data_IF_509679046106
#
_entry.id   IF_509679046106
#
_cell.length_a   1.000
_cell.length_b   1.000
_cell.length_c   1.000
_cell.angle_alpha   90.00
_cell.angle_beta   90.00
_cell.angle_gamma   90.00
#
_symmetry.space_group_name_H-M   'P 1'
#
loop_
_entity.id
_entity.type
_entity.pdbx_description
1 polymer ?
#
# COMPACT_ATOMS: atom_id res chain seq x y z
N UNK A 1 -10.85 -75.38 -31.54
CA UNK A 1 -11.19 -74.45 -30.15
C UNK A 1 -10.14 -74.75 -29.14
N UNK A 2 -8.65 -74.94 -29.29
CA UNK A 2 -7.67 -74.97 -28.58
C UNK A 2 -6.49 -74.43 -28.46
N UNK A 3 -6.74 -72.99 -29.01
CA UNK A 3 -5.04 -72.04 -29.79
C UNK A 3 -5.36 -70.73 -29.21
N UNK A 4 -6.77 -70.59 -28.74
CA UNK A 4 -7.28 -68.95 -28.25
C UNK A 4 -6.92 -68.82 -26.75
N UNK A 5 -7.04 -70.11 -26.19
CA UNK A 5 -7.20 -70.07 -24.52
C UNK A 5 -5.50 -69.93 -24.31
N UNK A 6 -4.49 -70.28 -24.65
CA UNK A 6 -3.10 -70.03 -24.25
C UNK A 6 -2.37 -68.89 -24.42
N UNK A 7 -3.15 -67.68 -24.97
CA UNK A 7 -2.66 -66.26 -25.94
C UNK A 7 -2.95 -65.36 -24.43
N UNK A 8 -4.30 -65.68 -23.75
CA UNK A 8 -5.46 -64.94 -22.97
C UNK A 8 -4.59 -64.88 -21.83
N UNK A 9 -3.48 -66.27 -21.35
CA UNK A 9 -3.03 -66.51 -20.21
C UNK A 9 -1.28 -65.60 -20.33
N UNK A 10 -0.97 -65.55 -21.00
CA UNK A 10 0.46 -64.51 -21.05
C UNK A 10 0.52 -63.12 -21.07
N UNK A 11 -0.99 -62.90 -21.67
CA UNK A 11 -1.06 -60.90 -21.31
C UNK A 11 -1.55 -60.58 -19.83
N UNK A 12 -2.15 -61.28 -19.72
CA UNK A 12 -2.94 -61.39 -18.17
C UNK A 12 -1.29 -61.51 -17.01
N UNK A 13 -0.53 -62.26 -17.12
CA UNK A 13 0.99 -62.50 -16.57
C UNK A 13 1.35 -61.27 -17.04
N UNK A 14 1.63 -60.55 -17.99
CA UNK A 14 2.25 -59.71 -18.38
C UNK A 14 1.63 -57.96 -17.48
N UNK A 15 0.75 -58.16 -17.64
CA UNK A 15 -0.25 -56.96 -16.86
C UNK A 15 -0.23 -56.89 -14.85
N UNK A 16 0.46 -58.00 -14.71
CA UNK A 16 0.84 -58.17 -13.30
C UNK A 16 1.76 -58.28 -12.57
N UNK A 17 2.74 -58.40 -13.43
CA UNK A 17 4.30 -58.07 -14.05
C UNK A 17 4.76 -56.38 -13.67
N UNK A 18 4.00 -55.73 -13.85
CA UNK A 18 4.25 -53.84 -14.45
C UNK A 18 4.14 -53.18 -13.33
N UNK A 19 3.16 -54.01 -11.98
CA UNK A 19 2.69 -53.35 -10.36
C UNK A 19 3.81 -53.30 -9.25
N UNK A 20 5.00 -53.51 -9.61
CA UNK A 20 6.22 -53.84 -8.78
C UNK A 20 7.31 -52.70 -9.29
N UNK A 21 7.34 -52.38 -10.22
CA UNK A 21 8.46 -50.91 -10.24
C UNK A 21 8.33 -50.20 -9.54
N UNK A 22 8.89 -49.75 -8.38
CA UNK A 22 8.86 -48.58 -7.82
C UNK A 22 9.13 -47.22 -9.00
N UNK A 23 8.11 -46.32 -9.52
CA UNK A 23 8.82 -45.35 -9.95
C UNK A 23 9.14 -44.19 -9.26
N UNK A 24 10.63 -44.37 -9.14
CA UNK A 24 11.27 -43.72 -8.67
C UNK A 24 10.59 -42.09 -9.47
N UNK A 25 9.94 -41.58 -8.51
CA UNK A 25 9.60 -40.19 -9.45
C UNK A 25 10.95 -38.98 -9.78
N UNK A 26 10.92 -38.58 -11.19
CA UNK A 26 11.77 -37.76 -11.31
C UNK A 26 12.78 -36.98 -10.64
N UNK A 27 13.63 -37.19 -10.18
CA UNK A 27 13.81 -35.80 -9.18
C UNK A 27 13.92 -34.18 -9.53
N UNK A 28 13.35 -33.97 -10.97
CA UNK A 28 12.90 -32.93 -11.37
C UNK A 28 11.06 -32.41 -10.94
N UNK A 29 10.50 -33.35 -11.27
CA UNK A 29 9.11 -33.39 -10.23
C UNK A 29 8.95 -33.08 -8.87
N UNK A 30 10.24 -34.22 -8.02
CA UNK A 30 10.30 -33.67 -6.52
C UNK A 30 11.04 -32.06 -6.51
N UNK A 31 11.88 -31.92 -6.90
CA UNK A 31 12.13 -30.57 -7.08
C UNK A 31 11.40 -29.23 -7.68
N UNK A 32 10.60 -29.88 -7.88
CA UNK A 32 8.86 -29.03 -8.62
C UNK A 32 8.02 -28.76 -7.20
N UNK A 33 8.31 -29.53 -6.85
CA UNK A 33 6.87 -29.94 -5.73
C UNK A 33 8.09 -29.49 -4.53
N UNK A 34 9.03 -29.83 -3.80
CA UNK A 34 10.07 -29.29 -3.24
C UNK A 34 9.85 -27.69 -3.11
N UNK A 35 9.96 -27.09 -4.27
CA UNK A 35 9.88 -25.34 -4.76
C UNK A 35 8.56 -24.77 -4.45
N UNK A 36 7.63 -25.60 -4.97
CA UNK A 36 6.32 -25.18 -4.74
C UNK A 36 6.17 -25.01 -3.01
N UNK A 37 6.01 -26.03 -3.02
CA UNK A 37 6.43 -26.15 -1.04
C UNK A 37 6.69 -24.93 -0.46
N UNK A 38 8.47 -25.37 -0.48
CA UNK A 38 9.26 -23.98 0.11
C UNK A 38 8.84 -22.76 -0.39
N UNK A 39 8.35 -22.09 -1.79
CA UNK A 39 6.98 -21.15 -1.87
C UNK A 39 6.16 -20.80 -1.25
N UNK A 40 5.29 -21.76 -1.14
CA UNK A 40 3.96 -21.67 -0.34
C UNK A 40 4.42 -22.08 1.14
N UNK A 41 5.33 -22.54 1.60
CA UNK A 41 6.09 -22.12 3.25
C UNK A 41 6.24 -21.14 3.21
N UNK A 42 6.69 -20.48 2.70
CA UNK A 42 7.66 -18.71 2.53
C UNK A 42 6.24 -18.21 2.53
N UNK A 43 5.39 -18.17 1.19
CA UNK A 43 4.66 -17.51 1.09
C UNK A 43 3.20 -17.35 3.02
N UNK A 44 2.99 -18.69 3.05
CA UNK A 44 2.59 -18.78 4.52
C UNK A 44 3.31 -18.33 5.74
N UNK A 45 4.72 -18.47 6.01
CA UNK A 45 5.17 -17.72 7.41
C UNK A 45 5.47 -16.62 6.90
N UNK A 46 5.47 -15.93 5.54
CA UNK A 46 5.55 -14.34 5.36
C UNK A 46 3.91 -13.56 6.17
N UNK A 47 3.01 -14.55 6.42
CA UNK A 47 1.35 -14.14 6.51
C UNK A 47 1.45 -14.58 8.18
N UNK A 48 1.96 -14.42 8.95
CA UNK A 48 1.96 -14.11 10.72
C UNK A 48 2.48 -13.24 10.86
N UNK A 49 1.03 -12.45 11.48
CA UNK A 49 0.58 -11.82 12.39
C UNK A 49 -0.31 -11.53 12.64
N UNK A 50 -1.45 -11.65 12.30
CA UNK A 50 -2.89 -12.00 13.30
C UNK A 50 -3.55 -13.23 12.73
N UNK A 51 -3.68 -13.90 13.75
CA UNK A 51 -4.28 -14.93 14.12
C UNK A 51 -5.72 -15.55 13.66
N UNK A 52 -6.41 -14.28 12.70
CA UNK A 52 -7.62 -14.20 12.45
C UNK A 52 -8.09 -14.58 10.58
N UNK A 53 -8.26 -15.58 10.51
CA UNK A 53 -8.90 -15.63 8.73
C UNK A 53 -9.29 -14.44 8.46
N UNK A 54 -9.21 -13.65 7.24
CA UNK A 54 -10.07 -12.64 6.96
C UNK A 54 -11.25 -13.15 6.52
N UNK A 55 -12.66 -12.18 7.34
CA UNK A 55 -13.86 -12.51 7.20
C UNK A 55 -14.46 -11.92 6.31
N UNK A 56 -15.43 -12.45 4.94
CA UNK A 56 -16.09 -11.13 4.23
C UNK A 56 -16.82 -10.54 5.22
N UNK A 57 -16.92 -9.07 5.23
CA UNK A 57 -17.60 -7.94 6.04
C UNK A 57 -19.47 -8.59 5.84
N UNK A 58 -19.97 -8.41 6.56
CA UNK A 58 -21.27 -8.35 6.44
C UNK A 58 -22.49 -7.01 6.57
N UNK A 59 -21.72 -5.96 7.04
CA UNK A 59 -21.79 -4.38 6.88
C UNK A 59 -22.27 -3.45 5.78
N UNK A 60 -21.38 -4.29 5.23
CA UNK A 60 -20.55 -2.59 4.21
C UNK A 60 -19.51 -3.83 2.77
N UNK A 61 -19.51 -3.39 2.07
CA UNK A 61 -18.66 -3.91 0.53
C UNK A 61 -17.41 -4.56 0.82
N UNK A 62 -16.41 -3.61 2.16
CA UNK A 62 -14.93 -3.66 2.26
C UNK A 62 -14.94 -4.20 3.53
N UNK A 63 -13.90 -4.99 3.70
CA UNK A 63 -13.17 -4.81 5.23
C UNK A 63 -11.73 -4.73 4.90
N UNK A 64 -11.15 -4.28 5.66
CA UNK A 64 -9.93 -4.17 6.28
C UNK A 64 -9.07 -4.69 7.48
N UNK A 65 -8.37 -6.12 7.29
CA UNK A 65 -7.77 -7.00 8.67
C UNK A 65 -9.11 -7.01 9.41
N UNK A 66 -10.17 -7.72 9.07
CA UNK A 66 -11.52 -7.44 9.92
C UNK A 66 -12.30 -5.69 10.79
N UNK A 67 -11.59 -5.03 10.12
CA UNK A 67 -12.19 -3.76 10.63
C UNK A 67 -13.03 -2.86 8.92
N UNK A 68 -14.14 -2.69 9.93
CA UNK A 68 -15.06 -1.62 8.89
C UNK A 68 -15.54 -0.47 9.70
N UNK A 69 -16.34 0.32 8.84
CA UNK A 69 -16.54 1.92 9.30
C UNK A 69 -17.68 1.77 10.39
N UNK A 70 -18.01 2.37 10.73
CA UNK A 70 -18.79 2.55 12.11
C UNK A 70 -18.23 1.61 13.45
N UNK A 71 -17.52 0.55 13.73
CA UNK A 71 -16.87 0.00 14.30
C UNK A 71 -16.74 0.93 15.36
N UNK A 72 -16.45 0.74 16.56
CA UNK A 72 -15.77 1.79 17.78
C UNK A 72 -14.79 1.35 18.06
N UNK A 73 -13.95 2.46 18.37
CA UNK A 73 -12.06 3.02 18.90
C UNK A 73 -11.73 1.93 19.51
N UNK A 74 -12.94 1.46 20.42
CA UNK A 74 -12.39 0.04 21.37
C UNK A 74 -12.57 -1.72 20.78
N UNK A 75 -13.62 -1.30 19.95
CA UNK A 75 -13.48 -2.48 19.29
C UNK A 75 -11.94 -2.86 18.19
N UNK A 76 -11.74 -1.63 17.67
CA UNK A 76 -10.94 -1.31 16.47
C UNK A 76 -9.28 -2.03 17.66
N UNK A 77 -9.66 -0.96 18.81
CA UNK A 77 -8.03 -1.25 20.09
C UNK A 77 -8.35 -3.11 20.47
N UNK A 78 -9.31 -3.52 20.97
CA UNK A 78 -9.72 -5.19 21.14
C UNK A 78 -8.97 -5.85 20.28
N UNK A 79 -9.17 -5.65 18.77
CA UNK A 79 -8.69 -6.42 17.60
C UNK A 79 -6.84 -6.21 17.39
N UNK A 80 -6.53 -4.89 17.15
CA UNK A 80 -5.10 -4.45 16.99
C UNK A 80 -4.34 -4.06 17.73
N UNK A 81 -4.73 -4.16 18.99
CA UNK A 81 -3.86 -3.17 19.96
C UNK A 81 -3.79 -1.84 19.87
N UNK A 82 -3.11 -1.05 20.62
CA UNK A 82 -2.44 0.04 20.51
C UNK A 82 -1.79 0.44 19.29
N UNK A 83 -2.37 1.80 19.03
CA UNK A 83 -1.77 2.34 17.32
C UNK A 83 -0.30 2.58 17.79
N UNK A 84 0.67 1.95 16.84
CA UNK A 84 2.33 2.28 17.18
C UNK A 84 2.13 3.96 16.38
N UNK A 85 1.37 4.87 15.51
CA UNK A 85 1.35 6.38 15.46
C UNK A 85 0.05 7.15 15.39
N UNK A 86 -0.37 8.08 15.93
CA UNK A 86 -1.06 8.84 15.84
C UNK A 86 -0.54 10.22 15.03
N UNK A 87 -1.18 10.57 13.95
CA UNK A 87 -0.86 11.88 13.27
C UNK A 87 -2.00 12.56 12.70
N UNK A 88 -1.84 13.88 12.27
CA UNK A 88 -3.26 14.80 11.82
C UNK A 88 -3.02 14.51 10.88
N UNK A 89 -4.40 14.53 10.17
CA UNK A 89 -4.92 14.07 8.53
C UNK A 89 -5.77 15.22 8.21
N UNK A 90 -5.98 15.23 6.52
CA UNK A 90 -6.60 16.24 5.12
C UNK A 90 -7.68 16.58 6.03
N UNK A 91 -7.99 15.64 6.47
CA UNK A 91 -9.74 15.97 7.61
C UNK A 91 -9.90 16.58 8.36
N UNK A 92 -8.58 16.99 9.05
CA UNK A 92 -8.76 17.87 10.42
C UNK A 92 -9.09 16.77 11.13
N UNK A 93 -8.68 15.21 11.57
CA UNK A 93 -9.00 14.33 12.11
C UNK A 93 -7.27 13.50 12.30
N UNK A 94 -7.60 12.38 12.71
CA UNK A 94 -6.00 11.52 12.97
C UNK A 94 -6.32 10.38 12.61
N UNK A 95 -5.12 9.93 11.47
CA UNK A 95 -5.00 8.89 11.39
C UNK A 95 -4.27 7.78 12.65
N UNK A 96 -4.72 6.71 12.84
CA UNK A 96 -4.01 5.72 13.79
C UNK A 96 -3.56 4.56 12.96
N UNK A 97 -2.13 4.18 12.96
CA UNK A 97 -1.38 3.29 12.52
C UNK A 97 -1.19 2.24 13.01
N UNK A 98 -1.73 0.75 12.71
CA UNK A 98 -1.70 -0.33 13.20
C UNK A 98 -0.66 -1.12 12.44
N UNK A 99 0.41 -2.05 12.90
CA UNK A 99 1.30 -2.91 12.30
C UNK A 99 2.43 -3.65 13.62
N UNK A 100 2.95 -4.51 12.84
CA UNK A 100 3.52 -5.09 13.64
C UNK A 100 5.20 -4.53 13.48
N UNK A 101 5.77 -4.95 14.76
CA UNK A 101 7.53 -4.60 14.88
C UNK A 101 8.27 -4.94 12.82
N UNK A 102 7.78 -5.15 12.29
CA UNK A 102 8.14 -5.24 10.79
C UNK A 102 7.21 -4.53 9.56
N UNK A 103 6.12 -3.86 10.24
CA UNK A 103 5.53 -3.19 9.31
C UNK A 103 4.65 -3.90 8.51
N UNK A 104 4.01 -5.20 9.03
CA UNK A 104 3.43 -6.27 8.25
C UNK A 104 2.30 -5.58 9.36
N UNK A 105 1.10 -6.31 8.05
CA UNK A 105 -0.30 -6.06 8.89
C UNK A 105 -0.85 -4.77 9.07
N UNK A 106 0.01 -3.90 7.92
CA UNK A 106 -0.03 -2.21 8.35
C UNK A 106 -2.03 -1.65 7.77
N UNK A 107 -2.54 -1.06 8.88
CA UNK A 107 -3.56 -0.65 8.77
C UNK A 107 -3.99 0.60 9.42
N UNK A 108 -4.77 1.70 8.59
CA UNK A 108 -4.43 2.91 9.23
C UNK A 108 -6.00 3.17 9.48
N UNK A 109 -6.32 3.56 10.62
CA UNK A 109 -8.00 3.95 10.82
C UNK A 109 -8.18 5.31 11.49
N UNK A 110 -9.02 6.41 10.61
CA UNK A 110 -9.50 7.31 11.45
C UNK A 110 -10.69 7.23 12.17
N UNK A 111 -11.12 8.08 12.86
CA UNK A 111 -12.19 8.38 13.54
C UNK A 111 -13.07 9.64 14.09
N UNK A 112 -14.18 9.34 13.82
CA UNK A 112 -14.85 10.75 14.32
C UNK A 112 -16.62 9.81 15.47
N UNK A 113 -16.45 10.82 16.07
CA UNK A 113 -17.37 10.26 17.64
C UNK A 113 -16.89 8.89 18.09
N UNK A 114 -15.91 8.67 18.27
CA UNK A 114 -15.61 7.32 18.49
C UNK A 114 -15.79 5.96 17.76
N UNK A 115 -16.22 6.94 16.62
CA UNK A 115 -16.54 5.24 15.26
C UNK A 115 -15.41 5.38 14.46
N UNK A 116 -14.87 4.57 13.63
CA UNK A 116 -14.41 4.39 12.21
C UNK A 116 -14.86 5.31 11.00
N UNK A 117 -14.15 5.87 10.63
CA UNK A 117 -14.83 6.72 9.84
C UNK A 117 -14.16 7.38 8.32
N UNK A 118 -12.54 6.35 8.33
CA UNK A 118 -12.17 6.30 7.35
C UNK A 118 -10.89 4.82 7.71
N UNK A 119 -10.45 4.14 6.61
CA UNK A 119 -9.44 3.31 7.10
C UNK A 119 -8.85 2.86 5.28
N UNK A 120 -7.82 2.54 5.76
CA UNK A 120 -6.53 2.58 4.45
C UNK A 120 -5.74 1.41 4.52
N UNK A 121 -5.87 0.29 3.86
CA UNK A 121 -4.16 -0.36 4.05
C UNK A 121 -3.41 -0.33 2.83
N UNK A 122 -2.06 -0.89 2.52
CA UNK A 122 -1.72 -1.49 1.33
C UNK A 122 -1.28 -2.38 1.42
N UNK A 123 -1.51 -3.26 2.19
CA UNK A 123 -1.19 -4.44 2.85
C UNK A 123 -2.57 -5.92 2.39
N UNK A 124 -1.80 -7.07 1.84
CA UNK A 124 -3.05 -7.97 1.81
C UNK A 124 -3.68 -8.39 2.82
N UNK A 125 -4.61 -7.72 3.29
CA UNK A 125 -6.06 -7.53 4.42
C UNK A 125 -7.22 -7.00 3.81
N UNK A 126 -7.66 -6.92 2.91
CA UNK A 126 -8.74 -6.41 2.06
C UNK A 126 -9.37 -7.94 1.79
N UNK A 127 -10.92 -7.44 2.37
CA UNK A 127 -11.91 -9.07 2.18
C UNK A 127 -13.16 -7.90 1.78
N UNK A 128 -13.83 -8.82 1.04
CA UNK A 128 -14.95 -8.43 0.22
C UNK A 128 -16.06 -9.07 -0.01
N UNK A 129 -17.51 -8.76 0.20
CA UNK A 129 -18.78 -9.42 -0.40
C UNK A 129 -18.48 -9.84 -1.71
N UNK A 130 -17.77 -9.26 -3.06
CA UNK A 130 -17.97 -9.62 -4.02
C UNK A 130 -16.15 -10.40 -4.04
N UNK A 131 -15.90 -10.69 -3.49
CA UNK A 131 -14.24 -11.54 -3.56
C UNK A 131 -13.28 -11.19 -3.67
N UNK A 132 -13.39 -9.58 -3.94
CA UNK A 132 -12.13 -8.42 -4.17
C UNK A 132 -11.24 -8.50 -3.29
N UNK A 133 -10.45 -8.61 -3.57
CA UNK A 133 -8.92 -8.78 -2.44
C UNK A 133 -7.46 -7.61 -2.87
N UNK A 134 -6.77 -7.66 -2.36
CA UNK A 134 -5.37 -7.48 -2.58
C UNK A 134 -4.99 -8.52 -4.27
N UNK A 135 -4.58 -7.81 -5.19
CA UNK A 135 -4.29 -8.47 -5.96
C UNK A 135 -5.19 -8.64 -7.53
N UNK A 136 -6.79 -7.95 -6.84
CA UNK A 136 -7.66 -8.34 -7.76
C UNK A 136 -7.12 -7.51 -9.17
N UNK A 137 -7.38 -7.92 -10.44
CA UNK A 137 -7.74 -7.68 -11.75
C UNK A 137 -8.13 -6.10 -11.72
N UNK A 138 -7.96 -4.41 -12.01
CA UNK A 138 -9.11 -3.75 -12.40
C UNK A 138 -9.97 -3.73 -12.89
N UNK A 139 -10.06 -4.36 -14.34
CA UNK A 139 -11.18 -5.03 -14.78
C UNK A 139 -12.41 -6.00 -14.43
N UNK A 140 -12.11 -6.65 -13.27
CA UNK A 140 -12.95 -7.37 -12.40
C UNK A 140 -13.29 -6.89 -11.29
N UNK A 141 -12.35 -6.08 -10.78
CA UNK A 141 -13.05 -4.32 -9.61
C UNK A 141 -14.34 -3.77 -10.67
N UNK A 142 -14.34 -3.35 -11.34
CA UNK A 142 -14.86 -2.59 -12.35
C UNK A 142 -16.71 -3.66 -12.66
N UNK A 143 -15.88 -5.03 -12.86
CA UNK A 143 -17.01 -5.73 -13.50
C UNK A 143 -17.83 -6.17 -11.91
N UNK A 144 -17.31 -5.79 -10.62
CA UNK A 144 -18.24 -6.23 -9.72
C UNK A 144 -18.45 -4.89 -8.79
N UNK A 145 -18.32 -3.62 -9.05
CA UNK A 145 -18.42 -2.15 -8.20
C UNK A 145 -19.16 -1.55 -8.93
N UNK A 146 -19.02 -2.05 -10.79
CA UNK A 146 -19.74 -0.93 -11.75
C UNK A 146 -18.81 0.17 -12.07
N UNK A 147 -19.00 1.18 -12.00
CA UNK A 147 -18.41 2.20 -13.18
C UNK A 147 -17.92 3.63 -11.96
N UNK A 148 -16.65 3.31 -11.87
CA UNK A 148 -16.44 4.68 -10.73
C UNK A 148 -16.84 5.80 -11.08
N UNK A 149 -17.08 6.89 -9.94
CA UNK A 149 -17.85 8.13 -10.39
C UNK A 149 -16.32 9.28 -10.81
N UNK A 150 -17.01 9.84 -11.61
CA UNK A 150 -15.92 11.13 -12.65
C UNK A 150 -15.28 12.21 -11.64
N UNK A 151 -16.14 12.71 -10.25
CA UNK A 151 -15.75 13.94 -9.70
C UNK A 151 -16.57 13.81 -8.51
N UNK A 152 -15.80 14.13 -7.16
CA UNK A 152 -16.38 14.74 -6.23
C UNK A 152 -16.80 16.17 -5.71
N UNK A 153 -17.52 16.61 -5.41
CA UNK A 153 -18.48 18.14 -5.24
C UNK A 153 -17.91 18.48 -3.73
N UNK A 154 -17.48 19.39 -3.99
CA UNK A 154 -16.97 19.95 -2.34
C UNK A 154 -17.71 21.47 -2.98
N UNK A 155 -18.01 21.93 -2.27
CA UNK A 155 -18.54 23.72 -1.78
C UNK A 155 -18.62 24.24 -3.57
N UNK A 156 -19.95 23.27 -3.89
CA UNK A 156 -20.60 23.52 -5.53
C UNK A 156 -19.35 23.45 -6.57
N UNK A 157 -17.85 23.05 -6.15
CA UNK A 157 -16.99 23.03 -7.07
C UNK A 157 -16.61 21.59 -7.26
N UNK A 158 -16.61 21.23 -8.37
CA UNK A 158 -16.13 19.47 -8.69
C UNK A 158 -14.63 19.10 -9.11
N UNK A 159 -14.84 18.20 -8.26
CA UNK A 159 -13.06 17.53 -8.50
C UNK A 159 -13.03 16.78 -9.08
N UNK A 160 -12.36 16.71 -10.35
CA UNK A 160 -11.96 15.28 -11.34
C UNK A 160 -11.68 14.01 -10.49
N UNK A 161 -12.04 13.14 -11.32
CA UNK A 161 -11.76 11.96 -10.30
C UNK A 161 -11.28 10.90 -11.60
N UNK A 162 -10.02 11.35 -12.41
CA UNK A 162 -10.12 10.59 -13.42
C UNK A 162 -8.27 10.06 -13.66
N UNK A 163 -7.77 9.42 -12.75
CA UNK A 163 -6.63 8.99 -12.69
C UNK A 163 -6.55 7.44 -12.91
N UNK A 164 -5.77 6.82 -13.83
CA UNK A 164 -5.22 5.64 -14.64
C UNK A 164 -4.91 4.72 -13.31
N UNK A 165 -4.47 5.24 -12.37
CA UNK A 165 -3.67 4.59 -11.07
C UNK A 165 -5.08 4.12 -9.96
N UNK A 166 -5.44 4.82 -9.79
CA UNK A 166 -6.70 4.30 -9.00
C UNK A 166 -8.72 4.68 -9.36
N UNK A 167 -9.42 4.06 -8.98
CA UNK A 167 -10.55 4.31 -9.19
C UNK A 167 -11.35 5.08 -7.63
N UNK A 168 -12.50 5.19 -8.06
CA UNK A 168 -13.34 5.59 -6.70
C UNK A 168 -14.50 5.42 -7.25
N UNK A 169 -15.10 4.96 -6.14
CA UNK A 169 -16.48 4.48 -5.88
C UNK A 169 -17.56 4.81 -4.89
N UNK A 170 -18.29 5.14 -5.02
CA UNK A 170 -19.56 5.81 -4.24
C UNK A 170 -20.73 4.98 -3.68
N UNK A 171 -20.45 3.97 -2.79
CA UNK A 171 -22.06 3.50 -2.33
C UNK A 171 -22.19 3.62 -1.06
N UNK A 172 -23.24 3.82 -0.45
CA UNK A 172 -24.04 3.53 1.00
C UNK A 172 -23.30 4.59 1.79
N UNK A 173 -22.95 5.65 1.31
CA UNK A 173 -22.60 6.54 1.99
C UNK A 173 -20.75 6.81 2.45
N UNK A 174 -20.20 5.91 1.81
CA UNK A 174 -19.12 5.51 1.69
C UNK A 174 -18.05 5.52 0.26
N UNK A 175 -17.41 6.57 0.28
CA UNK A 175 -16.12 6.74 -0.98
C UNK A 175 -15.54 5.27 -0.90
N UNK A 176 -14.79 4.80 -1.83
CA UNK A 176 -13.61 3.37 -1.90
C UNK A 176 -12.93 3.73 -2.77
N UNK A 177 -11.57 4.16 -2.32
CA UNK A 177 -10.92 4.28 -3.43
C UNK A 177 -9.88 2.88 -3.54
N UNK A 178 -9.68 2.31 -4.63
CA UNK A 178 -8.85 1.17 -4.50
C UNK A 178 -7.60 1.58 -5.97
N UNK A 179 -6.46 1.03 -5.54
CA UNK A 179 -5.09 1.90 -5.99
C UNK A 179 -4.84 0.96 -6.27
N UNK A 180 -4.38 0.75 -8.09
CA UNK A 180 -3.88 -0.34 -8.59
C UNK A 180 -2.31 -0.26 -9.19
N UNK A 181 -1.85 -0.90 -9.40
CA UNK A 181 -0.13 -1.05 -9.90
C UNK A 181 -0.08 -1.31 -11.32
N UNK A 182 0.52 -0.10 -12.20
CA UNK A 182 0.35 -0.01 -13.55
C UNK A 182 1.12 -0.87 -13.88
N UNK A 183 2.13 -1.07 -13.31
CA UNK A 183 3.46 -1.93 -13.65
C UNK A 183 3.44 -3.61 -12.61
N UNK A 184 1.90 -3.86 -12.64
CA UNK A 184 1.66 -4.80 -12.55
C UNK A 184 0.02 -5.55 -12.97
N UNK A 185 0.32 -5.50 -13.64
CA UNK A 185 -0.96 -5.57 -14.36
C UNK A 185 -2.35 -5.14 -14.13
N UNK A 186 -2.37 -4.11 -13.78
CA UNK A 186 -3.16 -3.20 -12.91
C UNK A 186 -3.56 -3.94 -11.85
N UNK A 187 -3.43 -4.63 -11.14
CA UNK A 187 -3.95 -5.29 -10.16
C UNK A 187 -4.08 -4.40 -8.72
N UNK A 188 -5.13 -4.51 -8.10
CA UNK A 188 -5.42 -3.73 -6.69
C UNK A 188 -4.15 -3.84 -5.92
N UNK A 189 -3.80 -2.80 -5.13
CA UNK A 189 -2.62 -3.06 -3.89
C UNK A 189 -2.76 -2.15 -3.09
N UNK A 190 -3.82 -1.43 -3.10
CA UNK A 190 -4.50 -0.70 -1.67
C UNK A 190 -6.06 -0.33 -1.80
N UNK A 191 -6.04 0.52 -0.62
CA UNK A 191 -7.92 -0.03 -0.65
C UNK A 191 -8.00 1.39 0.33
N UNK A 192 -8.17 1.94 0.00
CA UNK A 192 -9.38 3.34 0.79
C UNK A 192 -10.60 3.32 1.40
N UNK A 193 -11.23 4.07 2.12
CA UNK A 193 -12.56 3.58 2.72
C UNK A 193 -12.80 5.57 3.27
N UNK A 194 -13.52 6.43 2.73
CA UNK A 194 -13.70 7.27 3.98
C UNK A 194 -15.36 7.00 3.20
N UNK A 195 -15.75 7.88 4.95
CA UNK A 195 -17.23 8.07 4.92
C UNK A 195 -17.99 9.61 4.35
N UNK A 196 -19.28 9.48 3.77
CA UNK A 196 -19.51 11.04 3.83
C UNK A 196 -19.67 12.26 4.96
N UNK A 197 -19.50 11.49 5.87
CA UNK A 197 -19.57 12.36 7.10
C UNK A 197 -17.84 12.85 7.06
N UNK A 198 -16.67 12.06 6.96
CA UNK A 198 -15.45 12.03 6.93
C UNK A 198 -15.32 13.00 5.72
N UNK A 199 -15.27 12.52 4.34
CA UNK A 199 -15.42 13.49 3.38
C UNK A 199 -15.71 14.87 3.04
N UNK A 200 -16.94 15.06 3.94
CA UNK A 200 -17.71 16.54 3.91
C UNK A 200 -16.85 17.35 4.94
N UNK A 201 -15.89 17.08 5.70
CA UNK A 201 -15.19 17.57 6.32
C UNK A 201 -13.85 18.66 5.74
N UNK A 202 -13.77 17.65 4.71
CA UNK A 202 -12.49 18.18 3.66
C UNK A 202 -13.56 19.04 2.88
N UNK A 203 -13.53 20.36 2.86
CA UNK A 203 -14.17 21.39 2.14
C UNK A 203 -13.99 21.95 0.87
N UNK A 204 -12.23 21.85 0.47
CA UNK A 204 -11.40 22.20 -0.79
C UNK A 204 -10.43 20.75 -1.17
N UNK A 205 -9.70 21.22 -2.24
CA UNK A 205 -9.18 20.15 -2.83
C UNK A 205 -8.19 19.48 -1.49
N UNK A 206 -7.25 20.35 -0.72
CA UNK A 206 -6.48 20.30 0.43
C UNK A 206 -7.28 20.15 1.38
N UNK A 207 -6.51 20.01 2.05
CA UNK A 207 -6.98 19.63 3.95
C UNK A 207 -5.87 21.59 4.25
N UNK A 208 -7.05 22.04 5.38
CA UNK A 208 -6.44 23.55 5.81
C UNK A 208 -4.34 23.31 6.40
N UNK A 209 -3.85 24.22 5.65
CA UNK A 209 -2.00 23.92 6.30
C UNK A 209 -1.50 23.88 7.40
N UNK A 210 -0.78 23.26 7.81
CA UNK A 210 -0.40 23.35 9.41
C UNK A 210 0.77 22.64 9.37
N UNK A 211 1.84 23.11 10.57
CA UNK A 211 2.80 22.48 10.87
C UNK A 211 2.66 20.82 11.29
N UNK A 212 1.36 20.46 11.90
CA UNK A 212 0.71 19.53 12.49
C UNK A 212 0.36 18.79 11.18
N UNK A 213 -0.27 18.95 10.57
CA UNK A 213 -0.43 18.36 9.19
C UNK A 213 0.73 17.96 7.91
N UNK A 214 1.22 19.05 7.81
CA UNK A 214 2.81 18.62 7.60
C UNK A 214 3.51 17.90 8.17
N UNK A 215 3.98 17.30 9.02
CA UNK A 215 4.29 16.58 10.09
C UNK A 215 3.42 15.26 10.27
N UNK A 216 2.59 15.21 10.21
CA UNK A 216 1.82 14.17 9.56
C UNK A 216 1.14 13.91 8.33
N UNK A 217 1.76 13.76 7.83
CA UNK A 217 2.05 14.01 6.09
C UNK A 217 3.53 13.15 6.38
N UNK A 218 4.60 13.98 6.46
CA UNK A 218 5.34 13.31 6.54
C UNK A 218 5.69 11.59 7.00
N UNK A 219 5.48 11.61 8.48
CA UNK A 219 5.06 10.13 9.18
C UNK A 219 4.35 9.32 8.60
N UNK A 220 2.97 9.65 7.76
CA UNK A 220 2.49 8.72 7.32
C UNK A 220 3.13 8.46 6.23
N UNK A 221 3.78 9.21 5.49
CA UNK A 221 4.57 8.72 4.26
C UNK A 221 5.69 7.98 4.70
N UNK A 222 6.70 7.84 5.74
CA UNK A 222 7.12 7.00 6.05
C UNK A 222 6.70 5.60 6.13
N UNK A 223 5.55 5.50 7.07
CA UNK A 223 4.83 4.42 7.33
C UNK A 223 4.69 3.71 6.29
N UNK A 224 3.35 4.57 5.42
CA UNK A 224 3.05 3.52 3.97
C UNK A 224 4.35 2.98 2.84
N UNK A 225 5.72 3.54 3.01
CA UNK A 225 6.89 3.30 2.07
C UNK A 225 7.27 2.22 2.96
N UNK A 226 7.16 2.43 4.16
CA UNK A 226 8.06 0.59 5.20
C UNK A 226 7.00 -0.53 4.96
N UNK A 227 5.71 -0.10 4.87
CA UNK A 227 4.51 -1.12 4.97
C UNK A 227 4.31 -1.72 3.51
N UNK A 228 4.97 -0.89 2.52
CA UNK A 228 5.13 -1.16 1.09
C UNK A 228 6.06 -2.25 1.00
N UNK A 229 7.27 -1.65 1.24
CA UNK A 229 8.40 -2.73 1.52
C UNK A 229 8.37 -3.87 1.92
N UNK A 230 7.62 -3.68 3.20
CA UNK A 230 7.42 -5.30 4.24
C UNK A 230 6.61 -5.92 3.35
N UNK A 231 5.79 -5.67 2.68
CA UNK A 231 4.73 -6.32 1.44
C UNK A 231 5.85 -7.25 0.41
N UNK A 232 6.97 -6.44 0.16
CA UNK A 232 7.62 -7.03 -0.78
C UNK A 232 8.70 -7.81 -0.35
N UNK A 233 8.95 -8.36 1.09
CA UNK A 233 10.14 -8.91 1.78
C UNK A 233 11.35 -7.93 1.88
N UNK A 234 11.35 -6.74 1.45
CA UNK A 234 12.53 -5.86 1.64
C UNK A 234 12.43 -5.09 3.33
N UNK A 235 13.72 -5.47 3.69
CA UNK A 235 14.07 -4.61 4.99
C UNK A 235 13.42 -2.78 4.98
N UNK A 236 12.70 -2.68 6.25
CA UNK A 236 12.42 -1.22 6.55
C UNK A 236 13.23 -0.26 6.31
N UNK A 237 13.04 0.93 6.59
CA UNK A 237 14.10 2.20 6.45
C UNK A 237 14.04 2.76 7.86
N UNK A 238 15.04 2.90 8.53
CA UNK A 238 14.96 4.18 9.70
C UNK A 238 14.53 5.51 9.31
N UNK A 239 13.59 6.15 9.77
CA UNK A 239 13.17 7.32 9.82
C UNK A 239 14.50 8.37 10.41
N UNK A 240 14.62 9.27 9.84
CA UNK A 240 16.35 10.25 9.74
C UNK A 240 15.53 11.72 10.22
N UNK A 241 15.71 12.04 11.23
CA UNK A 241 15.34 13.58 11.77
C UNK A 241 16.14 14.52 11.11
N UNK A 242 17.28 14.23 10.64
CA UNK A 242 18.35 15.15 10.04
C UNK A 242 18.06 15.34 8.68
N UNK A 243 18.13 14.17 8.15
CA UNK A 243 17.57 13.75 6.76
C UNK A 243 16.34 14.64 6.23
N UNK A 244 15.49 14.72 7.26
CA UNK A 244 13.87 14.88 7.02
C UNK A 244 13.91 16.21 7.15
N UNK A 245 15.01 16.96 7.85
CA UNK A 245 15.27 18.17 8.02
C UNK A 245 15.92 19.12 6.70
N UNK A 246 16.37 18.52 5.77
CA UNK A 246 17.05 18.51 4.56
C UNK A 246 15.98 18.18 3.41
N UNK A 247 15.09 17.84 3.56
CA UNK A 247 13.97 17.01 2.68
C UNK A 247 12.87 18.42 3.39
N UNK A 248 12.51 18.84 4.37
CA UNK A 248 11.50 20.44 4.78
C UNK A 248 12.11 21.46 3.84
N UNK A 249 13.45 21.57 4.35
CA UNK A 249 13.91 22.65 3.73
C UNK A 249 13.39 22.89 1.91
N UNK A 250 13.74 21.30 1.77
CA UNK A 250 13.62 21.51 -0.39
C UNK A 250 11.82 21.62 -0.34
N UNK A 251 10.98 21.16 0.63
CA UNK A 251 9.61 20.82 0.26
C UNK A 251 9.22 22.22 0.15
N UNK A 252 9.76 23.14 1.55
CA UNK A 252 9.38 24.47 1.89
C UNK A 252 10.04 25.27 0.31
N UNK A 253 11.10 25.52 0.02
CA UNK A 253 11.57 25.86 -0.77
C UNK A 253 10.75 25.51 -2.22
N UNK A 254 10.30 24.39 -2.50
CA UNK A 254 9.59 24.08 -4.38
C UNK A 254 8.16 24.98 -3.71
N UNK A 255 7.52 25.48 -2.77
CA UNK A 255 6.58 25.70 -2.57
C UNK A 255 6.39 27.28 -2.64
N UNK A 256 7.77 28.04 -1.71
CA UNK A 256 7.45 29.68 -1.43
C UNK A 256 7.97 29.44 -2.99
N UNK A 257 8.77 29.26 -3.86
CA UNK A 257 9.24 29.44 -5.08
C UNK A 257 8.48 29.01 -6.37
N UNK A 258 7.28 28.60 -5.91
CA UNK A 258 6.77 27.63 -6.92
C UNK A 258 6.90 27.39 -8.04
N UNK A 259 8.10 26.17 -8.05
CA UNK A 259 9.00 24.97 -8.65
C UNK A 259 8.57 23.48 -8.58
N UNK A 260 8.98 22.98 -9.06
CA UNK A 260 9.10 21.42 -8.97
C UNK A 260 10.18 20.55 -9.98
N UNK A 261 11.44 20.49 -8.90
CA UNK A 261 12.60 19.86 -9.45
C UNK A 261 13.36 19.27 -8.74
N UNK A 262 14.25 18.60 -8.72
CA UNK A 262 15.54 18.15 -7.45
C UNK A 262 16.37 18.97 -7.79
N UNK A 263 16.34 19.71 -8.89
CA UNK A 263 17.40 20.91 -8.65
C UNK A 263 16.96 22.07 -7.68
N UNK A 264 17.35 22.71 -6.54
CA UNK A 264 17.05 23.98 -6.25
C UNK A 264 17.68 25.19 -7.40
N UNK A 265 16.75 26.53 -6.83
CA UNK A 265 17.37 27.63 -7.48
C UNK A 265 18.48 28.16 -7.41
N UNK A 266 18.98 27.79 -6.61
CA UNK A 266 20.59 27.11 -6.27
C UNK A 266 21.65 26.41 -6.67
N UNK A 267 20.79 25.77 -7.97
CA UNK A 267 21.89 24.88 -8.62
C UNK A 267 21.97 23.80 -7.73
N UNK A 268 21.73 23.70 -7.04
CA UNK A 268 21.84 22.69 -5.90
C UNK A 268 21.30 21.25 -5.62
N UNK A 269 21.95 19.89 -6.26
CA UNK A 269 21.30 18.82 -6.40
C UNK A 269 20.80 18.39 -5.24
N UNK A 270 20.37 16.99 -5.13
CA UNK A 270 19.66 16.70 -3.48
C UNK A 270 20.90 15.88 -2.69
N UNK A 271 22.09 15.65 -3.47
CA UNK A 271 23.29 15.31 -2.83
C UNK A 271 23.82 16.75 -2.11
N UNK A 272 23.98 17.28 -3.25
CA UNK A 272 24.42 19.39 -2.13
C UNK A 272 23.92 19.13 -1.18
N UNK A 273 22.50 19.65 -0.98
CA UNK A 273 21.81 19.86 -0.12
C UNK A 273 22.20 18.81 0.79
N UNK A 274 22.17 17.45 1.27
CA UNK A 274 22.31 16.64 1.93
C UNK A 274 24.05 17.15 2.46
N UNK A 275 24.77 17.13 1.66
CA UNK A 275 26.44 17.49 1.90
C UNK A 275 26.28 18.56 2.43
N UNK A 276 25.98 20.00 2.17
CA UNK A 276 25.71 21.54 3.09
C UNK A 276 25.17 21.48 4.33
N UNK A 277 24.06 20.37 4.84
CA UNK A 277 23.63 20.20 5.81
C UNK A 277 24.12 19.16 6.55
N UNK A 278 25.50 18.38 6.10
CA UNK A 278 26.52 17.79 6.89
C UNK A 278 25.96 16.17 7.01
N UNK A 279 25.26 15.76 5.74
CA UNK A 279 25.06 14.18 6.39
C UNK A 279 25.94 13.64 4.99
N UNK A 280 26.09 12.54 5.86
CA UNK A 280 27.51 11.48 5.23
C UNK A 280 26.69 10.36 4.64
N UNK A 281 26.45 9.74 3.44
CA UNK A 281 25.99 8.91 3.16
C UNK A 281 27.25 8.53 2.06
N UNK A 282 27.12 6.91 1.72
CA UNK A 282 27.77 6.50 0.33
C UNK A 282 26.93 6.21 -0.89
N UNK A 283 25.72 6.39 -0.87
CA UNK A 283 24.38 6.59 -1.90
C UNK A 283 23.65 7.57 -1.29
N UNK A 284 22.49 8.14 -2.15
CA UNK A 284 21.21 8.20 -1.94
C UNK A 284 20.41 8.24 -2.90
N UNK A 285 19.02 9.04 -2.53
CA UNK A 285 18.01 8.87 -4.02
C UNK A 285 17.15 10.08 -3.09
N UNK A 286 16.44 10.51 -4.21
CA UNK A 286 15.44 11.49 -4.18
C UNK A 286 13.95 10.82 -4.74
N UNK A 287 12.89 11.24 -3.96
CA UNK A 287 11.71 11.27 -4.70
C UNK A 287 11.13 12.76 -4.31
N UNK A 288 10.36 13.57 -5.42
CA UNK A 288 9.53 14.68 -5.34
C UNK A 288 7.68 14.28 -5.80
N UNK A 289 6.56 14.64 -5.21
CA UNK A 289 5.85 14.69 -5.42
C UNK A 289 4.64 16.32 -5.14
N UNK A 290 3.88 16.18 -5.90
CA UNK A 290 3.03 17.81 -5.40
C UNK A 290 1.40 17.79 -6.02
N UNK A 291 0.74 17.98 -5.15
CA UNK A 291 -0.84 18.49 -5.61
C UNK A 291 -1.39 17.29 -5.52
N UNK A 292 -1.14 16.39 -4.70
CA UNK A 292 -1.78 15.11 -4.46
C UNK A 292 -2.56 15.37 -2.81
N UNK A 293 -3.67 14.98 -2.66
CA UNK A 293 -4.81 14.97 -1.44
C UNK A 293 -3.42 14.79 -0.13
N UNK A 294 -2.87 13.97 0.50
CA UNK A 294 -2.46 13.17 1.31
C UNK A 294 -1.46 12.49 0.64
N UNK A 295 -0.56 12.26 2.02
CA UNK A 295 0.71 10.95 2.04
C UNK A 295 0.26 9.81 0.81
N UNK A 296 -1.42 9.55 1.24
CA UNK A 296 -2.19 8.00 0.88
C UNK A 296 -1.80 8.16 -0.99
N UNK A 297 -2.30 9.31 -1.35
CA UNK A 297 -2.42 9.45 -2.56
C UNK A 297 -0.88 9.51 -3.53
N UNK A 298 0.07 10.69 -2.63
CA UNK A 298 1.35 10.58 -3.07
C UNK A 298 1.84 9.79 -3.01
N UNK A 299 2.13 8.55 -2.40
CA UNK A 299 2.87 7.42 -2.22
C UNK A 299 2.29 6.53 -3.34
N UNK A 300 1.01 6.03 -3.48
CA UNK A 300 0.40 5.20 -4.35
C UNK A 300 0.50 6.07 -6.23
N UNK A 301 0.74 7.61 -5.72
CA UNK A 301 1.25 8.41 -7.48
C UNK A 301 2.86 7.48 -7.83
N UNK A 302 3.89 7.83 -6.41
CA UNK A 302 5.44 7.75 -7.02
C UNK A 302 5.37 6.31 -7.17
N UNK A 303 4.50 5.49 -6.51
CA UNK A 303 4.94 3.78 -6.60
C UNK A 303 4.42 3.60 -7.77
N UNK A 304 3.26 4.00 -8.89
CA UNK A 304 3.27 4.00 -10.03
C UNK A 304 4.16 5.01 -10.77
N UNK A 305 5.33 5.77 -10.63
CA UNK A 305 6.25 5.89 -11.52
C UNK A 305 7.47 5.28 -11.29
N UNK A 306 8.16 4.87 -12.49
CA UNK A 306 9.17 3.64 -12.53
C UNK A 306 10.34 4.17 -11.65
N UNK A 307 10.41 5.27 -11.98
CA UNK A 307 11.89 6.51 -11.75
C UNK A 307 11.69 6.27 -9.99
N UNK A 308 10.56 6.76 -9.41
CA UNK A 308 10.41 7.09 -7.87
C UNK A 308 10.17 6.03 -7.15
N UNK A 309 9.53 4.76 -7.85
CA UNK A 309 9.24 3.05 -7.31
C UNK A 309 10.92 2.88 -7.13
N UNK A 310 11.71 2.94 -8.51
CA UNK A 310 13.01 2.51 -7.74
C UNK A 310 13.47 2.40 -6.16
N UNK A 311 13.32 3.98 -5.64
CA UNK A 311 13.87 4.37 -4.93
C UNK A 311 13.25 3.76 -3.62
N UNK A 312 11.95 3.63 -3.75
CA UNK A 312 11.27 3.22 -2.94
C UNK A 312 11.89 1.95 -2.14
N UNK A 313 11.93 0.97 -3.55
CA UNK A 313 12.14 0.06 -3.25
C UNK A 313 13.74 -0.82 -3.48
N UNK A 314 14.65 0.30 -3.44
CA UNK A 314 15.94 0.16 -3.90
C UNK A 314 16.13 -0.73 -2.32
N UNK A 315 17.28 -2.05 -2.40
CA UNK A 315 17.20 -2.67 -1.14
C UNK A 315 18.39 -2.50 -0.19
N UNK A 316 19.58 -1.29 -1.30
CA UNK A 316 20.59 -0.78 -0.16
C UNK A 316 19.70 0.31 0.82
N UNK A 317 19.39 0.76 0.22
CA UNK A 317 18.96 2.34 0.82
C UNK A 317 18.23 1.51 2.79
N UNK A 318 19.17 2.51 3.76
CA UNK A 318 18.90 2.33 4.94
C UNK A 318 17.82 3.30 5.87
N UNK A 319 17.97 4.38 5.72
CA UNK A 319 17.83 5.84 6.42
C UNK A 319 16.92 6.70 5.45
N UNK A 320 15.63 7.34 5.79
CA UNK A 320 14.79 7.97 5.06
C UNK A 320 14.51 9.25 5.79
N UNK A 321 14.35 10.29 5.04
CA UNK A 321 13.90 11.97 5.35
C UNK A 321 12.78 12.01 4.48
N UNK A 322 11.72 12.49 5.00
CA UNK A 322 10.63 12.88 4.37
C UNK A 322 10.19 14.08 5.43
N UNK A 323 9.93 15.16 4.45
CA UNK A 323 9.56 16.60 4.52
C UNK A 323 8.30 16.46 3.41
N UNK A 324 7.55 17.74 3.67
CA UNK A 324 6.34 18.49 3.73
C UNK A 324 6.24 19.99 3.81
N UNK A 325 5.74 20.68 2.73
CA UNK A 325 5.42 21.98 3.04
C UNK A 325 4.21 22.47 2.03
N UNK A 326 3.59 23.76 2.39
CA UNK A 326 2.32 23.22 1.33
C UNK A 326 2.96 25.02 1.14
N UNK A 327 2.30 25.47 -0.22
CA UNK A 327 2.14 26.86 -0.59
C UNK A 327 1.08 27.17 -0.88
N UNK A 328 0.72 28.60 -1.35
CA UNK A 328 -0.49 29.52 -0.44
C UNK A 328 -1.45 29.26 -0.97
N UNK A 329 -1.28 28.46 -1.74
CA UNK A 329 -2.85 28.01 -2.62
C UNK A 329 -3.27 26.30 -2.14
N UNK A 330 -2.59 26.18 -0.76
CA UNK A 330 -2.60 24.86 0.08
C UNK A 330 -2.27 23.84 -0.52
N UNK A 331 -1.71 23.82 -1.46
CA UNK A 331 -1.05 22.92 -2.20
C UNK A 331 0.72 22.19 -1.91
N UNK A 332 0.07 20.75 -1.00
CA UNK A 332 1.11 19.87 -0.65
C UNK A 332 2.06 19.67 -1.51
N UNK A 333 3.61 19.80 -1.05
CA UNK A 333 5.02 19.76 -1.67
C UNK A 333 5.27 18.18 -0.87
N UNK A 334 6.09 17.21 -1.06
CA UNK A 334 6.36 16.20 -0.63
C UNK A 334 8.23 15.59 -0.83
N UNK A 335 9.00 15.56 -0.60
CA UNK A 335 10.54 15.40 -0.91
C UNK A 335 10.98 13.84 0.07
N UNK A 336 11.27 13.16 -0.67
CA UNK A 336 11.23 12.06 0.56
C UNK A 336 12.81 11.48 0.03
N UNK A 337 13.91 11.61 0.71
CA UNK A 337 15.46 11.55 1.14
C UNK A 337 15.92 10.45 1.61
N UNK A 338 16.19 9.37 0.66
CA UNK A 338 17.34 8.10 0.58
C UNK A 338 18.32 7.99 0.76
N UNK A 339 19.23 7.52 1.99
CA UNK A 339 20.82 7.46 2.37
C UNK A 339 20.88 6.08 2.86
N UNK A 340 22.58 5.41 2.64
CA UNK A 340 23.00 4.24 2.75
C UNK A 340 24.54 4.31 3.06
#
# INVERSE_FOLDING_TARGET
MLIIKRLFTYVVLLLLLVLIIPFKEPHFLTQLHDNAQAKLEKWTRSTSVSNEALKVPSKQEFAVNNIQLNMTQSEVENKLGKAQRTTSNEYGTKWYAYHDAHYKNFVMVSYLDHKVNALYTNQNLISSKQKLKYGSPKSVVRDKLGDPIKYKEKNHVRYEENDDGYDVFHNDNIYTTIFYDKHNHNNATALLQVSDKMEKRLQSRYGQPSSHLARGFEQQNFDLINAERAQRGLNTLTFDDDIATVARKHSKDMADNNYFDHTNKSNQSPFDRLKHDGISFNGAGENIASGQQSSIYAHQGLMNSLGHRKNILRKEFKNIGVGVDFNDGDQPYWTENYTY
#
